data_IF_115452331680
#
_entry.id   IF_115452331680
#
_cell.length_a   1.000
_cell.length_b   1.000
_cell.length_c   1.000
_cell.angle_alpha   90.00
_cell.angle_beta   90.00
_cell.angle_gamma   90.00
#
_symmetry.space_group_name_H-M   'P 1'
#
loop_
_entity.id
_entity.type
_entity.pdbx_description
1 polymer ?
#
# COMPACT_ATOMS: atom_id res chain seq x y z
N UNK A 1 22.00 27.54 11.17
CA UNK A 1 21.71 26.86 10.97
C UNK A 1 21.63 26.28 9.09
N UNK A 2 21.91 25.41 8.74
CA UNK A 2 21.74 24.72 7.05
C UNK A 2 20.64 24.36 6.88
N UNK A 3 19.99 24.91 5.65
CA UNK A 3 18.69 25.29 5.17
C UNK A 3 18.29 23.99 3.99
N UNK A 4 19.61 23.52 4.19
CA UNK A 4 19.60 22.43 2.79
C UNK A 4 19.11 21.12 3.64
N UNK A 5 18.41 20.39 2.82
CA UNK A 5 17.85 18.57 3.38
C UNK A 5 18.89 17.84 3.35
N UNK A 6 18.83 16.87 4.08
CA UNK A 6 19.87 15.73 3.50
C UNK A 6 19.09 14.80 2.75
N UNK A 7 18.30 14.70 2.89
CA UNK A 7 17.64 14.00 1.43
C UNK A 7 15.80 14.41 1.36
N UNK A 8 15.96 14.30 0.07
CA UNK A 8 14.41 14.48 -0.68
C UNK A 8 13.60 13.10 -1.21
N UNK A 9 12.16 13.07 -0.61
CA UNK A 9 11.92 12.01 -1.14
C UNK A 9 10.65 12.40 -1.91
N UNK A 10 10.13 11.82 -2.85
CA UNK A 10 9.41 11.77 -4.00
C UNK A 10 8.30 11.05 -3.62
N UNK A 11 7.22 11.69 -3.64
CA UNK A 11 6.34 10.91 -3.50
C UNK A 11 5.28 10.61 -1.95
N UNK A 12 4.25 11.34 -1.65
CA UNK A 12 4.04 11.17 -0.48
C UNK A 12 2.60 10.31 -0.22
N UNK A 13 2.41 8.70 -0.60
CA UNK A 13 2.08 7.80 -0.56
C UNK A 13 2.61 7.00 0.35
N UNK A 14 2.00 5.67 1.09
CA UNK A 14 2.77 4.69 1.88
C UNK A 14 4.10 4.24 1.75
N UNK A 15 4.61 4.18 0.77
CA UNK A 15 5.70 3.62 0.33
C UNK A 15 6.93 5.29 0.77
N UNK A 16 6.62 6.57 0.16
CA UNK A 16 7.32 7.75 0.34
C UNK A 16 7.04 7.87 1.82
N UNK A 17 5.78 8.13 2.60
CA UNK A 17 5.99 7.90 3.84
C UNK A 17 6.29 7.74 4.90
N UNK A 18 6.89 6.28 4.63
CA UNK A 18 7.46 5.43 5.70
C UNK A 18 9.02 5.28 5.16
N UNK A 19 9.44 5.50 4.29
CA UNK A 19 10.59 5.70 4.21
C UNK A 19 11.35 6.93 4.35
N UNK A 20 10.53 7.98 4.28
CA UNK A 20 10.46 9.43 4.83
C UNK A 20 11.02 9.37 6.76
N UNK A 21 9.97 8.73 6.96
CA UNK A 21 10.12 8.37 8.42
C UNK A 21 10.93 7.73 8.77
N UNK A 22 11.61 6.77 8.27
CA UNK A 22 12.25 6.01 8.65
C UNK A 22 13.62 6.71 8.53
N UNK A 23 14.43 7.70 7.35
CA UNK A 23 15.27 8.65 7.32
C UNK A 23 15.25 9.08 8.45
N UNK A 24 14.08 10.07 8.67
CA UNK A 24 13.81 11.27 9.56
C UNK A 24 14.36 10.45 11.20
N UNK A 25 14.03 8.92 11.68
CA UNK A 25 14.37 8.52 12.60
C UNK A 25 15.49 8.23 13.00
N UNK A 26 16.17 8.48 11.78
CA UNK A 26 17.96 8.07 11.89
C UNK A 26 18.66 9.67 12.00
N UNK A 27 18.26 10.49 12.27
CA UNK A 27 18.36 11.65 12.35
C UNK A 27 18.96 12.62 10.82
N UNK A 28 18.51 11.77 9.53
CA UNK A 28 18.18 12.83 8.79
C UNK A 28 17.29 14.31 8.39
N UNK A 29 18.10 15.07 8.00
CA UNK A 29 16.62 16.23 8.09
C UNK A 29 16.10 15.70 6.74
N UNK A 30 14.82 14.92 6.35
CA UNK A 30 14.14 15.09 5.68
C UNK A 30 13.00 15.82 4.66
N UNK A 31 12.92 15.99 3.37
CA UNK A 31 11.76 16.59 2.91
C UNK A 31 10.77 16.14 2.31
N UNK A 32 9.45 15.94 2.30
CA UNK A 32 8.64 15.11 1.46
C UNK A 32 8.32 15.57 0.54
N UNK A 33 8.35 15.86 -1.36
CA UNK A 33 7.69 16.49 -1.84
C UNK A 33 6.37 15.58 -3.10
N UNK A 34 5.28 16.20 -2.55
CA UNK A 34 3.92 15.51 -3.06
C UNK A 34 3.42 16.07 -4.01
N UNK A 35 2.62 15.77 -5.06
CA UNK A 35 2.10 16.59 -6.03
C UNK A 35 0.65 16.70 -5.10
N UNK A 36 0.09 15.34 -4.66
CA UNK A 36 -1.15 15.09 -4.09
C UNK A 36 -0.74 15.13 -2.55
N UNK A 37 -2.22 15.42 -2.25
CA UNK A 37 -2.03 15.41 -0.25
C UNK A 37 -2.17 13.68 -0.02
N UNK A 38 -1.99 13.11 0.97
CA UNK A 38 -1.94 11.81 1.52
C UNK A 38 -2.73 11.33 1.45
N UNK A 39 -4.03 11.70 1.32
CA UNK A 39 -5.45 11.71 1.42
C UNK A 39 -6.21 11.40 0.15
N UNK A 40 -5.22 11.86 -1.05
CA UNK A 40 -5.62 11.86 -2.65
C UNK A 40 -5.15 10.98 -3.12
N UNK A 41 -3.93 10.35 -2.45
CA UNK A 41 -3.10 9.00 -3.15
C UNK A 41 -3.47 7.84 -3.70
N UNK A 42 -3.10 6.78 -4.50
CA UNK A 42 -3.82 5.92 -4.71
C UNK A 42 -3.28 5.04 -3.61
N UNK A 43 -2.58 5.17 -2.25
CA UNK A 43 -2.45 4.68 -0.74
C UNK A 43 -3.91 4.93 -0.09
N UNK A 44 -4.21 5.73 -0.23
CA UNK A 44 -5.47 6.37 0.40
C UNK A 44 -6.96 5.62 0.05
N UNK A 45 -7.07 4.91 -1.31
CA UNK A 45 -7.78 4.16 -2.24
C UNK A 45 -7.75 2.73 -1.40
N UNK A 46 -6.48 2.10 -1.24
CA UNK A 46 -6.66 0.80 -0.53
C UNK A 46 -7.44 0.63 0.56
N UNK A 47 -7.60 -1.09 0.48
CA UNK A 47 -8.53 -1.99 1.50
C UNK A 47 -8.20 -1.45 3.21
N UNK A 48 -7.16 -1.93 3.73
CA UNK A 48 -5.74 -2.58 3.30
C UNK A 48 -5.80 -3.60 4.20
N UNK A 49 -5.51 -4.73 3.10
CA UNK A 49 -5.34 -6.30 4.37
C UNK A 49 -3.63 -6.31 3.92
N UNK A 50 -2.97 -7.13 4.70
CA UNK A 50 -1.55 -7.08 4.84
C UNK A 50 -1.48 -9.04 4.15
N UNK A 51 -1.49 -9.04 3.41
CA UNK A 51 -0.86 -10.32 2.23
C UNK A 51 -0.55 -9.79 1.59
N UNK A 52 0.69 -11.08 1.25
CA UNK A 52 1.59 -10.81 0.19
C UNK A 52 0.72 -11.41 -1.47
N UNK A 53 0.46 -9.97 -2.20
CA UNK A 53 -0.18 -10.65 -3.32
C UNK A 53 0.32 -10.17 -4.38
N UNK A 54 0.27 -10.90 -5.63
CA UNK A 54 1.01 -10.57 -6.99
C UNK A 54 2.11 -9.97 -6.62
N UNK A 55 2.73 -9.81 -6.09
CA UNK A 55 4.29 -8.99 -5.96
C UNK A 55 5.30 -9.37 -6.42
N UNK A 56 6.25 -9.32 -6.88
CA UNK A 56 7.85 -9.19 -7.56
C UNK A 56 8.95 -8.57 -6.93
N UNK A 57 9.65 -8.82 -7.01
CA UNK A 57 10.52 -10.65 -7.12
C UNK A 57 10.04 -11.20 -5.44
N UNK A 58 9.70 -12.36 -6.05
CA UNK A 58 9.34 -13.62 -4.94
C UNK A 58 9.97 -13.31 -3.87
N UNK A 59 11.57 -13.52 -4.16
CA UNK A 59 12.58 -14.07 -3.39
C UNK A 59 12.69 -12.87 -2.28
N UNK A 60 12.37 -11.75 -2.19
CA UNK A 60 12.53 -11.13 -1.05
C UNK A 60 11.30 -10.03 -0.87
N UNK A 61 9.96 -10.73 -1.46
CA UNK A 61 8.74 -10.58 -0.68
C UNK A 61 8.57 -10.70 0.31
N UNK A 62 8.69 -12.01 0.60
CA UNK A 62 8.80 -12.66 1.90
C UNK A 62 9.04 -11.99 3.34
N UNK A 63 10.62 -11.57 2.74
CA UNK A 63 11.13 -10.57 4.05
C UNK A 63 10.82 -9.51 3.92
N UNK A 64 10.40 -8.47 3.49
CA UNK A 64 9.53 -7.73 3.71
C UNK A 64 8.52 -7.32 3.59
N UNK A 65 7.55 -8.28 3.75
CA UNK A 65 6.19 -8.54 4.33
C UNK A 65 6.16 -8.82 5.44
N UNK A 66 7.21 -10.01 6.06
CA UNK A 66 7.33 -10.64 7.62
C UNK A 66 8.10 -9.60 7.96
N UNK A 67 8.82 -8.23 8.12
CA UNK A 67 8.80 -7.37 8.63
C UNK A 67 8.05 -6.14 8.73
N UNK A 68 7.24 -6.25 7.90
CA UNK A 68 6.09 -5.13 7.63
C UNK A 68 5.27 -5.64 8.99
N UNK A 69 4.84 -6.98 8.38
CA UNK A 69 4.03 -7.38 9.85
C UNK A 69 4.27 -7.44 11.17
N UNK A 70 5.81 -7.32 11.34
CA UNK A 70 6.22 -7.05 12.70
C UNK A 70 5.48 -5.73 13.28
N UNK A 71 6.08 -5.24 12.66
CA UNK A 71 5.59 -3.14 12.70
C UNK A 71 4.30 -3.05 12.69
N UNK A 72 3.15 -3.93 11.64
CA UNK A 72 1.80 -3.64 11.88
C UNK A 72 1.23 -4.17 13.45
N UNK A 73 1.87 -5.65 13.42
CA UNK A 73 1.80 -6.08 14.40
C UNK A 73 1.77 -4.81 16.18
N UNK A 74 3.15 -4.24 16.55
CA UNK A 74 3.36 -3.40 17.07
C UNK A 74 2.60 -2.50 17.26
N UNK A 75 1.69 -1.81 15.88
CA UNK A 75 1.15 -0.44 15.79
C UNK A 75 -0.34 -0.64 16.19
N UNK A 76 -0.94 -2.15 15.96
CA UNK A 76 -1.93 -2.77 16.59
C UNK A 76 -2.44 -2.40 18.00
N UNK A 77 -1.56 -2.12 18.88
CA UNK A 77 -1.43 -1.86 20.21
C UNK A 77 -1.94 -0.56 20.46
N UNK A 78 -2.27 0.87 19.29
CA UNK A 78 -2.78 2.16 19.31
C UNK A 78 -3.74 1.87 18.30
N UNK A 79 -4.62 1.17 18.16
CA UNK A 79 -5.93 0.98 16.61
C UNK A 79 -5.92 2.66 16.15
N UNK A 80 -6.54 3.11 17.37
CA UNK A 80 -6.90 4.32 17.18
C UNK A 80 -6.63 5.90 16.76
N UNK A 81 -5.22 5.88 16.93
CA UNK A 81 -4.33 6.50 16.57
C UNK A 81 -3.47 6.81 14.96
N UNK A 82 -3.43 4.51 14.79
CA UNK A 82 -1.85 4.14 13.71
C UNK A 82 -3.08 3.73 12.48
N UNK A 83 -4.45 3.38 12.90
CA UNK A 83 -5.26 2.61 11.80
C UNK A 83 -5.12 1.57 11.56
N UNK A 84 -4.35 0.81 12.40
CA UNK A 84 -4.14 -0.64 12.22
C UNK A 84 -4.32 -1.52 13.40
N UNK A 85 -5.09 -2.53 12.96
CA UNK A 85 -6.11 -3.71 13.99
C UNK A 85 -5.06 -4.97 13.48
N UNK A 86 -5.35 -5.70 14.60
CA UNK A 86 -5.07 -7.09 14.68
C UNK A 86 -6.78 -7.76 14.23
N UNK A 87 -7.32 -8.10 12.79
CA UNK A 87 -8.63 -8.96 12.48
C UNK A 87 -9.01 -10.27 12.28
N UNK A 88 -9.46 -10.71 12.74
CA UNK A 88 -9.27 -12.34 12.07
C UNK A 88 -10.46 -12.48 10.80
N UNK A 89 -10.05 -13.25 9.88
CA UNK A 89 -10.90 -13.55 8.60
C UNK A 89 -10.35 -14.72 7.87
N UNK A 90 -11.00 -14.87 6.58
CA UNK A 90 -10.59 -15.94 6.04
C UNK A 90 -10.08 -15.54 4.72
N UNK A 91 -9.09 -15.91 4.19
CA UNK A 91 -8.49 -16.26 2.68
C UNK A 91 -9.41 -17.91 1.59
N UNK A 92 -10.67 -17.18 1.22
CA UNK A 92 -11.07 -18.24 0.30
C UNK A 92 -10.14 -19.00 -0.64
N UNK A 93 -10.52 -20.18 -0.51
CA UNK A 93 -9.79 -21.88 -1.39
C UNK A 93 -7.99 -21.47 -0.74
N UNK A 94 -7.57 -20.82 -0.09
CA UNK A 94 -6.10 -20.84 0.28
C UNK A 94 -5.83 -22.01 1.07
N UNK A 95 -4.84 -22.62 1.12
CA UNK A 95 -4.15 -23.75 2.38
C UNK A 95 -3.13 -23.34 2.29
N UNK A 96 -2.39 -23.62 3.79
CA UNK A 96 -1.32 -23.39 4.32
C UNK A 96 -0.34 -24.25 3.16
N UNK A 97 -0.58 -25.11 2.56
CA UNK A 97 0.75 -26.01 1.48
C UNK A 97 0.84 -25.20 -0.04
N UNK A 98 0.13 -24.12 0.13
CA UNK A 98 0.03 -23.48 -1.20
C UNK A 98 0.60 -22.14 -1.16
N UNK A 99 1.13 -21.96 0.40
CA UNK A 99 2.13 -20.55 0.70
C UNK A 99 3.05 -20.92 0.62
N UNK A 100 3.99 -19.81 -0.01
CA UNK A 100 5.82 -19.87 0.23
C UNK A 100 5.72 -19.74 1.61
N UNK A 101 7.51 -19.62 1.97
CA UNK A 101 8.18 -19.91 2.92
C UNK A 101 7.95 -18.94 4.04
N UNK A 102 7.76 -17.58 3.89
CA UNK A 102 6.84 -17.00 4.44
C UNK A 102 5.95 -16.96 5.28
N UNK A 103 4.75 -17.88 4.94
CA UNK A 103 3.85 -18.17 5.57
C UNK A 103 3.98 -18.80 7.17
N UNK A 104 5.32 -19.49 7.18
CA UNK A 104 6.35 -19.25 8.47
C UNK A 104 6.02 -18.65 9.68
N UNK A 105 5.89 -17.23 9.27
CA UNK A 105 5.99 -16.32 10.06
C UNK A 105 4.63 -15.68 10.55
N UNK A 106 3.16 -16.54 9.81
CA UNK A 106 1.94 -16.32 10.36
C UNK A 106 1.71 -16.90 11.81
N UNK A 107 0.93 -16.51 12.95
CA UNK A 107 0.26 -16.80 13.87
C UNK A 107 -1.16 -17.43 13.84
N UNK A 108 -1.54 -17.89 14.54
CA UNK A 108 -2.53 -17.99 14.91
C UNK A 108 -4.06 -18.85 13.56
N UNK A 109 -2.94 -19.57 12.84
CA UNK A 109 -3.67 -19.65 11.71
C UNK A 109 -4.17 -21.37 11.66
N UNK A 110 -5.53 -21.80 11.01
CA UNK A 110 -6.17 -23.09 10.68
C UNK A 110 -6.76 -23.04 9.55
N UNK A 111 -6.47 -24.03 9.38
CA UNK A 111 -7.71 -24.10 7.70
C UNK A 111 -8.65 -24.80 8.43
N UNK A 112 -10.23 -24.06 7.11
CA UNK A 112 -11.16 -25.04 7.77
C UNK A 112 -11.72 -24.95 5.94
N UNK A 113 -13.12 -25.46 6.12
CA UNK A 113 -13.81 -26.10 5.03
C UNK A 113 -13.60 -25.15 4.01
N UNK A 114 -13.90 -23.41 4.18
CA UNK A 114 -13.99 -22.41 3.13
C UNK A 114 -12.45 -21.88 2.53
N UNK A 115 -11.58 -22.28 3.38
CA UNK A 115 -10.14 -21.58 3.74
C UNK A 115 -9.24 -22.03 4.38
N UNK A 116 -8.44 -20.68 4.25
CA UNK A 116 -7.34 -20.64 5.43
C UNK A 116 -8.10 -19.40 6.57
N UNK A 117 -7.79 -19.41 7.58
CA UNK A 117 -8.48 -18.86 8.82
C UNK A 117 -7.77 -18.05 9.11
N UNK A 118 -7.22 -17.16 9.38
CA UNK A 118 -5.76 -16.30 10.31
C UNK A 118 -6.76 -14.77 10.90
N UNK A 119 -5.30 -14.66 11.29
CA UNK A 119 -6.07 -12.82 12.07
C UNK A 119 -4.62 -12.09 11.69
N UNK A 120 -5.12 -11.57 10.74
CA UNK A 120 -4.16 -10.87 10.55
C UNK A 120 -4.58 -8.85 10.86
N UNK A 121 -3.24 -8.12 10.07
CA UNK A 121 -3.47 -6.50 9.92
C UNK A 121 -4.42 -6.01 8.87
N UNK A 122 -5.23 -5.82 9.32
CA UNK A 122 -5.88 -4.86 8.44
C UNK A 122 -5.88 -3.50 9.15
N UNK A 123 -5.48 -2.20 8.16
CA UNK A 123 -5.13 -1.18 7.97
C UNK A 123 -6.18 -0.44 7.41
N UNK A 124 -6.96 1.19 7.95
CA UNK A 124 -7.61 2.07 7.54
C UNK A 124 -6.46 3.05 7.13
N UNK A 125 -6.71 2.94 5.68
CA UNK A 125 -5.23 3.47 5.15
C UNK A 125 -5.23 5.39 5.20
N UNK A 126 -6.62 5.77 5.37
CA UNK A 126 -6.39 7.59 5.75
C UNK A 126 -6.36 7.75 6.99
N UNK A 127 -6.51 6.81 8.23
CA UNK A 127 -5.91 7.26 9.01
C UNK A 127 -4.85 6.62 9.53
N UNK A 128 -4.17 5.95 8.45
CA UNK A 128 -3.05 5.15 8.86
C UNK A 128 -2.04 6.31 7.94
N UNK A 129 -2.56 6.82 6.84
CA UNK A 129 -1.59 7.97 6.32
C UNK A 129 -1.10 9.45 6.90
N UNK A 130 -2.30 9.77 7.45
CA UNK A 130 -2.31 11.07 8.82
C UNK A 130 -1.37 10.69 9.96
N UNK A 131 -1.40 9.08 10.25
CA UNK A 131 -0.78 8.90 11.72
C UNK A 131 1.20 8.69 10.94
N UNK A 132 1.19 8.40 9.91
CA UNK A 132 2.54 8.52 8.81
C UNK A 132 3.05 10.05 8.96
N UNK A 133 2.49 10.64 8.28
CA UNK A 133 2.54 12.53 8.67
C UNK A 133 3.00 12.86 9.54
N UNK A 134 1.99 12.98 10.65
CA UNK A 134 2.35 13.27 12.02
C UNK A 134 3.29 13.19 12.85
N UNK A 135 3.83 11.31 12.60
CA UNK A 135 5.29 10.95 13.14
C UNK A 135 6.12 11.65 12.35
N UNK A 136 6.33 11.64 11.02
CA UNK A 136 7.38 12.37 10.39
C UNK A 136 7.70 13.68 10.58
N UNK A 137 6.33 14.85 10.98
CA UNK A 137 7.00 16.09 11.53
C UNK A 137 7.22 16.36 12.98
N UNK A 138 6.54 15.06 13.62
CA UNK A 138 7.21 14.96 14.85
C UNK A 138 8.69 14.13 14.95
N UNK A 139 9.23 13.88 14.01
CA UNK A 139 10.66 13.33 13.28
C UNK A 139 11.71 14.72 13.15
N UNK A 140 10.94 16.10 12.91
CA UNK A 140 11.39 17.00 12.04
C UNK A 140 11.43 16.78 10.63
N UNK A 141 11.03 15.95 10.18
CA UNK A 141 10.36 15.69 8.74
C UNK A 141 9.55 17.26 8.00
N UNK A 142 9.57 17.49 6.99
CA UNK A 142 8.91 18.63 6.32
C UNK A 142 8.16 17.53 4.61
N UNK A 143 6.69 17.76 5.03
CA UNK A 143 5.91 17.47 3.61
C UNK A 143 5.47 18.43 2.79
N UNK A 144 6.23 18.84 1.99
CA UNK A 144 5.55 20.00 0.94
C UNK A 144 4.49 19.29 -0.34
N UNK A 145 3.40 20.27 -0.79
CA UNK A 145 2.64 20.44 -1.83
C UNK A 145 3.58 20.41 -2.93
N UNK A 146 4.33 19.93 -3.84
CA UNK A 146 5.07 20.18 -4.45
C UNK A 146 5.16 19.12 -5.85
N UNK A 147 4.92 19.32 -7.19
CA UNK A 147 4.67 18.45 -8.25
C UNK A 147 6.31 18.89 -8.90
N UNK A 148 6.81 17.60 -9.21
CA UNK A 148 8.47 17.25 -9.92
C UNK A 148 8.27 16.92 -11.61
N UNK A 149 9.22 17.76 -12.02
CA UNK A 149 9.43 17.26 -13.85
C UNK A 149 10.33 16.04 -13.87
N UNK A 150 11.10 16.46 -12.68
CA UNK A 150 12.31 15.06 -12.82
C UNK A 150 13.05 15.64 -11.91
N UNK A 151 14.16 14.55 -11.48
CA UNK A 151 14.90 14.30 -10.11
C UNK A 151 15.95 15.60 -10.10
N UNK A 152 16.30 16.43 -11.02
CA UNK A 152 17.23 17.35 -10.90
C UNK A 152 16.89 18.41 -10.11
N UNK A 153 15.73 19.04 -9.96
CA UNK A 153 14.91 19.68 -9.12
C UNK A 153 15.06 19.40 -7.77
N UNK A 154 14.93 18.02 -7.14
CA UNK A 154 14.92 18.10 -5.77
C UNK A 154 16.70 17.51 -5.41
N UNK A 155 17.65 16.95 -6.78
CA UNK A 155 18.88 17.40 -6.63
C UNK A 155 19.54 18.73 -5.79
N UNK A 156 18.90 19.34 -6.47
CA UNK A 156 19.43 20.89 -6.20
C UNK A 156 19.06 20.80 -4.59
N UNK A 157 18.27 20.25 -3.90
CA UNK A 157 18.20 20.58 -2.67
C UNK A 157 18.54 19.88 -1.54
N UNK A 158 19.25 18.87 -1.96
CA UNK A 158 19.39 17.33 -1.43
C UNK A 158 20.31 16.41 -2.26
N UNK A 159 21.38 16.13 -2.02
CA UNK A 159 22.52 15.35 -2.40
C UNK A 159 21.88 13.68 -2.75
N UNK A 160 20.93 13.42 -1.85
CA UNK A 160 20.46 12.59 -2.14
C UNK A 160 18.55 12.68 -2.08
N UNK A 161 18.51 11.83 -3.77
CA UNK A 161 16.79 11.61 -3.53
C UNK A 161 16.43 10.34 -3.55
N UNK A 162 15.02 9.86 -2.37
CA UNK A 162 14.46 8.97 -2.94
C UNK A 162 13.02 8.56 -4.03
N UNK A 163 13.02 8.05 -5.08
CA UNK A 163 11.81 7.76 -5.42
C UNK A 163 10.93 7.23 -5.59
N UNK A 164 9.82 7.64 -4.67
CA UNK A 164 8.55 7.03 -4.06
C UNK A 164 7.53 7.18 -5.38
N UNK A 165 7.54 7.45 -6.30
CA UNK A 165 6.48 7.85 -6.97
C UNK A 165 5.46 7.49 -7.38
N UNK A 166 5.70 6.00 -7.39
CA UNK A 166 4.35 4.74 -7.80
C UNK A 166 4.41 4.72 -9.31
N UNK A 167 3.27 4.88 -9.80
CA UNK A 167 2.97 5.11 -11.05
C UNK A 167 3.90 6.34 -11.85
N UNK A 168 4.03 7.09 -11.15
CA UNK A 168 5.08 8.40 -11.48
C UNK A 168 6.29 8.15 -12.46
N UNK A 169 6.81 7.30 -11.53
CA UNK A 169 8.31 6.51 -12.61
C UNK A 169 8.23 6.29 -13.57
N UNK A 170 7.12 5.50 -14.45
CA UNK A 170 6.32 5.49 -15.74
C UNK A 170 7.27 6.90 -16.72
N UNK A 171 7.31 8.00 -16.11
CA UNK A 171 7.17 9.06 -16.47
C UNK A 171 8.65 9.85 -16.27
N UNK A 172 8.95 9.97 -14.84
CA UNK A 172 9.95 10.36 -13.99
C UNK A 172 11.27 9.65 -14.44
N UNK A 173 11.37 8.36 -14.64
CA UNK A 173 12.57 7.11 -14.74
C UNK A 173 12.80 6.47 -16.08
N UNK A 174 11.48 6.88 -17.63
CA UNK A 174 11.05 6.44 -18.16
C UNK A 174 10.75 5.03 -18.22
N UNK A 175 10.18 4.61 -17.28
CA UNK A 175 10.22 3.02 -16.81
C UNK A 175 9.22 2.51 -17.31
N UNK A 176 8.91 2.00 -18.79
CA UNK A 176 7.46 1.06 -19.67
C UNK A 176 6.96 -0.07 -18.74
N UNK A 177 7.85 -0.86 -18.14
CA UNK A 177 7.38 -1.97 -17.18
C UNK A 177 6.19 -1.52 -16.16
N UNK A 178 6.30 -0.13 -15.82
CA UNK A 178 5.19 1.19 -15.19
C UNK A 178 3.71 0.67 -15.30
N UNK A 179 2.95 0.14 -15.10
CA UNK A 179 1.32 -0.40 -15.74
C UNK A 179 0.46 0.09 -14.47
N UNK A 180 -0.27 0.72 -14.98
CA UNK A 180 -1.92 0.98 -13.98
C UNK A 180 -2.67 -0.74 -13.92
N UNK A 181 -3.07 -1.39 -12.81
CA UNK A 181 -4.08 -2.03 -12.59
C UNK A 181 -5.40 -1.36 -11.86
N UNK A 182 -6.13 -1.27 -12.34
CA UNK A 182 -7.25 -0.39 -12.01
C UNK A 182 -8.00 -1.25 -10.90
N UNK A 183 -8.44 -1.06 -9.64
CA UNK A 183 -9.23 -1.85 -8.78
C UNK A 183 -10.15 -0.34 -8.48
N UNK A 184 -11.69 -1.30 -8.44
CA UNK A 184 -12.83 -0.73 -7.54
C UNK A 184 -13.78 -1.28 -6.73
N UNK A 185 -13.44 -0.45 -5.70
CA UNK A 185 -14.08 -1.07 -4.20
C UNK A 185 -15.54 -0.12 -4.15
N UNK A 186 -16.27 -0.51 -3.26
CA UNK A 186 -17.81 -0.39 -3.18
C UNK A 186 -17.48 0.19 -1.32
N UNK A 187 -17.72 1.51 -0.75
CA UNK A 187 -18.25 1.65 0.23
C UNK A 187 -19.70 1.28 0.87
N UNK A 188 -19.75 0.27 1.92
CA UNK A 188 -21.59 0.20 2.49
C UNK A 188 -21.15 0.98 3.92
N UNK A 189 -22.68 1.11 4.26
CA UNK A 189 -22.44 1.23 6.00
C UNK A 189 -22.61 -0.59 6.60
N UNK A 190 -21.77 -1.04 7.04
CA UNK A 190 -21.62 -2.07 7.85
C UNK A 190 -22.54 -2.45 8.77
N UNK A 191 -22.94 -4.20 8.14
CA UNK A 191 -24.43 -4.22 7.93
C UNK A 191 -24.27 -5.74 9.37
N UNK A 192 -22.88 -5.10 10.23
CA UNK A 192 -22.62 -5.97 11.57
C UNK A 192 -21.55 -7.32 10.95
N UNK A 193 -20.82 -6.93 9.62
CA UNK A 193 -19.80 -7.69 9.55
C UNK A 193 -18.20 -7.21 10.72
N UNK A 194 -17.49 -8.38 11.43
CA UNK A 194 -16.17 -8.06 11.60
C UNK A 194 -15.32 -8.33 11.90
N UNK A 195 -15.42 -9.89 10.58
CA UNK A 195 -14.24 -10.53 10.18
C UNK A 195 -14.71 -10.37 8.53
N UNK A 196 -12.77 -9.71 8.41
CA UNK A 196 -12.71 -9.74 6.84
C UNK A 196 -12.46 -11.47 5.95
N UNK A 197 -13.14 -10.97 4.53
CA UNK A 197 -13.10 -12.30 3.83
C UNK A 197 -11.76 -11.69 2.25
N UNK A 198 -11.24 -12.46 2.11
CA UNK A 198 -10.45 -12.77 0.88
C UNK A 198 -10.72 -13.96 -0.24
N UNK A 199 -11.16 -13.61 -1.78
CA UNK A 199 -11.13 -14.90 -2.50
C UNK A 199 -10.55 -14.09 -4.00
N UNK A 200 -9.56 -14.55 -4.17
CA UNK A 200 -9.12 -13.98 -5.64
C UNK A 200 -8.89 -15.45 -6.51
N UNK A 201 -9.17 -15.61 -7.77
CA UNK A 201 -9.40 -16.58 -9.40
C UNK A 201 -7.96 -16.35 -9.32
N UNK A 202 -6.77 -16.85 -9.87
CA UNK A 202 -5.85 -17.04 -10.33
C UNK A 202 -5.62 -16.44 -11.26
N UNK A 203 -6.52 -16.42 -12.50
CA UNK A 203 -6.75 -16.04 -13.89
C UNK A 203 -7.72 -14.73 -13.69
N UNK A 204 -8.70 -14.63 -12.60
CA UNK A 204 -9.90 -13.69 -12.36
C UNK A 204 -9.13 -11.98 -12.06
N UNK A 205 -9.88 -11.18 -12.90
CA UNK A 205 -9.83 -10.20 -12.87
C UNK A 205 -10.55 -8.97 -11.82
N UNK A 206 -12.05 -10.29 -11.49
CA UNK A 206 -12.74 -10.22 -10.57
C UNK A 206 -12.02 -10.37 -9.20
N UNK A 207 -12.10 -10.00 -7.73
CA UNK A 207 -11.63 -10.43 -6.75
C UNK A 207 -12.98 -10.44 -5.49
N UNK A 208 -13.18 -11.05 -4.85
CA UNK A 208 -14.16 -11.12 -3.86
C UNK A 208 -13.43 -10.41 -2.52
N UNK A 209 -13.47 -9.75 -1.49
CA UNK A 209 -13.33 -9.77 -0.51
C UNK A 209 -14.50 -8.56 0.07
N UNK A 210 -13.78 -8.91 1.46
CA UNK A 210 -14.78 -7.25 2.41
C UNK A 210 -13.55 -7.06 3.84
N UNK A 211 -13.91 -5.71 3.86
CA UNK A 211 -12.71 -5.23 4.70
C UNK A 211 -13.87 -4.72 5.98
N UNK A 212 -13.97 -5.17 7.11
CA UNK A 212 -14.60 -4.03 8.35
C UNK A 212 -13.42 -2.95 8.67
N UNK A 213 -14.47 -1.46 8.51
CA UNK A 213 -13.77 -0.44 9.14
C UNK A 213 -14.38 0.56 9.69
N UNK A 214 -13.96 0.97 10.82
CA UNK A 214 -14.77 1.75 11.80
C UNK A 214 -15.39 2.49 10.96
N UNK A 215 -17.15 2.04 11.56
CA UNK A 215 -17.98 2.88 10.77
C UNK A 215 -18.69 2.51 9.32
N UNK A 216 -17.72 1.41 8.46
CA UNK A 216 -18.01 1.23 7.59
C UNK A 216 -17.82 -0.30 6.64
N UNK A 217 -17.97 -0.72 5.61
CA UNK A 217 -17.50 -2.35 5.47
C UNK A 217 -17.12 -1.64 3.85
N UNK A 218 -15.63 -1.69 3.78
CA UNK A 218 -15.16 -1.81 2.18
C UNK A 218 -15.28 -3.05 1.62
N UNK A 219 -15.79 -3.18 0.56
CA UNK A 219 -16.25 -4.20 -0.42
C UNK A 219 -14.86 -3.90 -1.75
N UNK A 220 -14.34 -5.30 -2.04
CA UNK A 220 -13.88 -5.14 -3.58
C UNK A 220 -14.28 -6.22 -4.08
N UNK A 221 -13.58 -6.84 -5.45
CA UNK A 221 -13.09 -5.58 -6.09
C UNK A 221 -12.62 -6.21 -7.48
N UNK A 222 -12.10 -5.18 -8.38
CA UNK A 222 -11.14 -5.60 -9.68
C UNK A 222 -9.78 -5.21 -9.84
N UNK A 223 -9.20 -5.73 -10.64
CA UNK A 223 -7.65 -5.83 -10.52
C UNK A 223 -7.88 -5.74 -12.38
N UNK A 224 -7.71 -4.65 -13.18
CA UNK A 224 -7.91 -4.36 -14.52
C UNK A 224 -6.49 -3.98 -14.83
N UNK A 225 -6.32 -4.63 -15.53
CA UNK A 225 -4.55 -4.76 -16.06
C UNK A 225 -4.69 -3.14 -17.30
N UNK A 226 -3.53 -2.77 -17.31
CA UNK A 226 -3.38 -1.58 -18.12
C UNK A 226 -4.57 -0.32 -18.40
N UNK A 227 -5.95 -0.41 -17.90
CA UNK A 227 -6.90 0.53 -17.14
C UNK A 227 -6.16 1.79 -16.30
N UNK A 228 -6.46 3.03 -16.82
CA UNK A 228 -6.37 4.12 -16.45
C UNK A 228 -7.33 4.89 -15.95
N UNK A 229 -8.47 4.51 -16.12
CA UNK A 229 -9.82 4.88 -15.68
C UNK A 229 -10.04 5.13 -14.21
N UNK A 230 -10.07 6.77 -13.52
CA UNK A 230 -10.60 6.80 -12.31
C UNK A 230 -12.23 6.70 -11.65
N UNK A 231 -12.77 7.03 -12.80
CA UNK A 231 -14.62 7.03 -12.60
C UNK A 231 -14.77 5.66 -11.99
N UNK A 232 -15.62 5.31 -11.26
CA UNK A 232 -16.40 4.40 -10.61
C UNK A 232 -17.59 3.77 -11.98
N UNK A 233 -17.66 2.68 -11.89
CA UNK A 233 -18.31 2.10 -13.20
C UNK A 233 -19.37 1.68 -12.06
N UNK A 234 -20.88 2.16 -12.59
CA UNK A 234 -21.72 1.50 -11.49
C UNK A 234 -22.59 -0.09 -11.94
N UNK A 235 -21.88 -1.11 -13.08
CA UNK A 235 -22.22 -2.18 -13.26
C UNK A 235 -21.35 -2.98 -12.47
N UNK A 236 -19.88 -2.70 -12.49
CA UNK A 236 -18.57 -3.08 -11.62
C UNK A 236 -19.28 -2.85 -9.87
N UNK A 237 -19.91 -2.30 -9.45
CA UNK A 237 -20.26 -1.44 -8.14
C UNK A 237 -21.52 -2.50 -8.02
N UNK A 238 -22.18 -3.04 -8.61
CA UNK A 238 -23.29 -3.59 -8.42
C UNK A 238 -23.06 -5.09 -8.54
N UNK A 239 -22.04 -5.01 -9.34
CA UNK A 239 -21.58 -6.80 -9.45
C UNK A 239 -20.59 -6.94 -8.09
N UNK A 240 -19.56 -5.77 -7.23
CA UNK A 240 -18.78 -6.27 -6.56
C UNK A 240 -19.77 -6.52 -5.21
N UNK A 241 -20.60 -6.19 -4.91
CA UNK A 241 -22.21 -6.02 -3.52
C UNK A 241 -22.62 -7.50 -4.09
N UNK A 242 -23.09 -8.12 -5.16
CA UNK A 242 -23.62 -9.29 -5.42
C UNK A 242 -22.73 -9.93 -4.94
N UNK A 243 -21.28 -10.04 -5.58
CA UNK A 243 -20.22 -11.31 -5.04
C UNK A 243 -20.01 -11.26 -3.68
N UNK A 244 -19.93 -10.46 -2.63
CA UNK A 244 -19.91 -10.02 -1.48
C UNK A 244 -21.19 -10.69 -1.24
N UNK A 245 -22.20 -10.47 -0.96
CA UNK A 245 -23.47 -10.97 -1.17
C UNK A 245 -23.49 -12.24 -1.07
N UNK A 246 -22.81 -12.91 -1.86
CA UNK A 246 -23.23 -14.04 -1.71
C UNK A 246 -22.34 -14.77 -0.41
N UNK A 247 -21.13 -14.30 -0.19
CA UNK A 247 -20.18 -15.15 0.74
C UNK A 247 -21.23 -14.80 2.62
N UNK A 248 -22.01 -13.28 2.37
CA UNK A 248 -22.17 -12.83 3.51
C UNK A 248 -23.58 -12.04 3.10
N UNK A 249 -25.14 -12.91 3.26
CA UNK A 249 -26.28 -12.39 2.68
C UNK A 249 -26.85 -11.23 3.26
N UNK A 250 -26.19 -10.51 4.12
CA UNK A 250 -26.55 -9.26 4.91
C UNK A 250 -25.86 -8.06 3.86
N UNK A 251 -25.19 -8.29 3.44
CA UNK A 251 -24.70 -7.32 2.68
C UNK A 251 -25.34 -6.95 1.46
N UNK A 252 -26.51 -7.39 0.81
CA UNK A 252 -27.33 -7.31 -0.03
C UNK A 252 -28.06 -5.94 0.87
N UNK A 253 -28.47 -5.93 1.22
CA UNK A 253 -29.20 -4.92 2.25
C UNK A 253 -28.91 -3.33 2.43
N UNK A 254 -27.50 -3.82 2.85
CA UNK A 254 -26.21 -2.71 2.81
C UNK A 254 -26.37 -1.55 2.44
N UNK A 255 -26.95 -0.24 2.77
CA UNK A 255 -26.74 1.00 2.14
C UNK A 255 -25.45 1.66 1.45
N UNK A 256 -24.89 1.73 0.53
CA UNK A 256 -23.80 2.24 -0.29
C UNK A 256 -23.61 3.60 -0.05
N UNK A 257 -22.81 3.91 0.02
CA UNK A 257 -21.86 5.29 0.90
C UNK A 257 -20.62 5.90 -0.13
N UNK A 258 -20.61 5.35 -0.68
CA UNK A 258 -19.01 5.55 -1.56
C UNK A 258 -18.97 4.69 -2.41
N UNK A 259 -17.92 5.46 -3.52
CA UNK A 259 -16.97 4.47 -4.50
C UNK A 259 -15.74 4.96 -4.53
N UNK A 260 -14.81 4.05 -4.63
CA UNK A 260 -13.24 4.26 -4.67
C UNK A 260 -12.73 3.43 -6.27
N UNK A 261 -11.91 4.12 -6.49
CA UNK A 261 -11.25 3.74 -8.01
C UNK A 261 -9.34 4.12 -7.48
N UNK A 262 -9.00 3.16 -7.39
CA UNK A 262 -7.32 3.29 -7.50
C UNK A 262 -6.90 2.60 -8.37
N UNK A 263 -5.58 3.33 -9.07
CA UNK A 263 -4.55 2.49 -10.06
C UNK A 263 -3.87 2.23 -9.48
N UNK A 264 -3.34 0.72 -8.88
CA UNK A 264 -2.05 -0.15 -8.36
C UNK A 264 -0.58 0.31 -9.29
N UNK A 265 0.35 0.94 -8.69
CA UNK A 265 1.70 1.05 -9.49
C UNK A 265 2.12 -0.41 -9.95
N UNK A 266 1.34 -1.46 -10.86
CA UNK A 266 2.33 -2.35 -11.18
C UNK A 266 3.46 -2.41 -11.82
N UNK A 267 4.49 -3.12 -11.15
CA UNK A 267 6.06 -3.33 -12.65
C UNK A 267 5.80 -4.67 -13.04
N UNK A 268 6.28 -4.52 -14.09
CA UNK A 268 6.56 -6.23 -14.95
C UNK A 268 7.48 -6.66 -14.07
N UNK A 269 8.88 -5.93 -13.90
CA UNK A 269 9.98 -6.47 -13.43
C UNK A 269 9.78 -6.88 -12.05
N UNK A 270 8.61 -6.22 -11.12
CA UNK A 270 8.82 -6.47 -9.67
C UNK A 270 8.90 -4.84 -9.31
N UNK A 271 8.65 -4.79 -8.00
CA UNK A 271 9.43 -4.15 -6.93
C UNK A 271 10.92 -3.63 -7.31
N UNK A 272 11.07 -1.65 -7.47
CA UNK A 272 12.55 -1.63 -8.02
C UNK A 272 13.13 -1.06 -6.58
N UNK A 273 14.10 -1.56 -5.85
CA UNK A 273 15.15 -0.74 -4.75
C UNK A 273 16.18 -0.66 -5.49
N UNK A 274 16.76 0.29 -5.76
CA UNK A 274 17.97 0.19 -6.59
C UNK A 274 18.47 1.75 -6.51
N UNK A 275 19.59 1.75 -6.38
CA UNK A 275 20.68 3.02 -6.49
C UNK A 275 21.37 3.42 -7.79
N UNK A 276 20.97 4.42 -8.05
CA UNK A 276 21.68 5.58 -9.48
C UNK A 276 22.48 7.03 -9.11
N UNK A 277 23.51 6.91 -9.73
CA UNK A 277 23.99 8.48 -9.55
C UNK A 277 23.74 9.49 -10.29
N UNK A 278 23.00 10.61 -9.49
CA UNK A 278 22.40 11.85 -11.09
C UNK A 278 22.98 12.27 -11.08
N UNK A 279 22.98 13.30 -12.25
CA UNK A 279 24.17 13.88 -12.89
C UNK A 279 24.66 15.30 -11.77
N UNK A 280 25.94 15.11 -11.79
CA UNK A 280 26.38 16.23 -10.38
C UNK A 280 27.01 15.71 -9.18
N UNK A 281 26.43 13.75 -9.30
CA UNK A 281 27.26 13.37 -7.67
C UNK A 281 25.98 12.94 -6.95
N UNK A 282 24.66 13.47 -7.38
CA UNK A 282 24.09 12.78 -5.94
C UNK A 282 23.37 11.89 -5.96
N UNK A 283 22.76 10.88 -4.94
CA UNK A 283 22.47 9.57 -5.18
C UNK A 283 20.77 9.96 -5.49
N UNK A 284 19.98 8.79 -6.61
CA UNK A 284 18.91 8.68 -6.79
C UNK A 284 18.61 6.91 -6.09
N UNK A 285 17.79 6.47 -5.35
CA UNK A 285 17.37 5.50 -4.54
C UNK A 285 15.91 5.15 -5.08
N UNK A 286 15.38 4.28 -5.54
CA UNK A 286 14.39 3.94 -6.16
C UNK A 286 13.16 3.53 -5.59
N UNK A 287 12.36 3.19 -5.12
CA UNK A 287 11.62 2.65 -4.31
C UNK A 287 10.07 2.66 -4.93
N UNK A 288 9.51 2.23 -5.98
CA UNK A 288 8.09 2.05 -6.23
C UNK A 288 7.95 0.61 -7.11
N UNK A 289 6.68 0.44 -7.61
CA UNK A 289 6.73 -0.79 -8.92
C UNK A 289 5.51 -1.84 -7.88
N UNK A 290 4.69 -1.27 -5.94
CA UNK A 290 4.68 -1.86 -5.54
C UNK A 290 3.44 -3.19 -5.99
N UNK A 291 2.64 -2.23 -7.30
CA UNK A 291 1.40 -3.59 -7.63
C UNK A 291 0.23 -3.42 -6.41
N UNK A 292 -0.07 -4.37 -6.13
CA UNK A 292 -1.86 -4.12 -5.08
C UNK A 292 -0.69 -4.44 -3.65
N UNK A 293 0.21 -4.71 -3.56
CA UNK A 293 0.82 -5.02 -2.30
C UNK A 293 1.86 -3.94 -2.12
N UNK A 294 2.04 -2.88 -2.02
CA UNK A 294 2.31 -1.58 -1.58
C UNK A 294 2.43 -1.81 0.06
N UNK A 295 1.48 -1.68 0.22
CA UNK A 295 0.48 -1.54 1.86
C UNK A 295 1.57 -3.31 2.64
N UNK A 296 1.33 -4.36 2.20
CA UNK A 296 2.20 -5.55 2.62
C UNK A 296 3.49 -5.39 2.91
N UNK A 297 4.22 -4.55 1.89
CA UNK A 297 5.83 -4.81 1.95
C UNK A 297 6.13 -3.58 2.53
N UNK A 298 5.37 -1.83 3.15
CA UNK A 298 5.76 -0.84 2.95
C UNK A 298 6.95 -0.99 4.38
N UNK A 299 6.84 -1.17 4.84
CA UNK A 299 8.39 -1.07 5.86
C UNK A 299 9.56 -1.71 5.42
N UNK A 300 9.06 -2.84 4.94
CA UNK A 300 10.53 -3.89 4.75
C UNK A 300 11.40 -3.41 3.19
N UNK A 301 10.26 -3.04 2.21
CA UNK A 301 10.81 -2.03 1.11
C UNK A 301 11.79 -0.52 1.41
N UNK A 302 10.73 0.12 2.21
CA UNK A 302 11.63 1.73 3.59
C UNK A 302 12.75 1.27 3.74
N UNK A 303 12.94 -0.04 4.68
CA UNK A 303 13.93 0.07 5.37
C UNK A 303 15.01 -0.57 4.55
N UNK A 304 15.11 -1.17 3.30
CA UNK A 304 16.12 -1.61 2.08
C UNK A 304 16.37 -0.34 1.60
N UNK A 305 15.57 0.19 0.99
CA UNK A 305 15.77 2.15 0.30
C UNK A 305 16.70 2.58 1.32
N UNK A 306 16.31 2.89 2.45
CA UNK A 306 16.76 3.44 3.43
C UNK A 306 18.85 2.97 4.38
N UNK A 307 18.71 1.97 3.36
CA UNK A 307 19.94 1.14 3.68
C UNK A 307 21.09 1.82 2.29
N UNK A 308 20.18 1.57 0.98
CA UNK A 308 21.08 2.57 0.14
C UNK A 308 21.16 4.13 0.59
N UNK A 309 20.89 4.60 1.36
CA UNK A 309 21.00 6.12 1.14
C UNK A 309 22.20 6.28 2.40
N UNK A 310 22.98 5.65 2.87
CA UNK A 310 23.39 5.40 4.44
C UNK A 310 22.81 5.76 5.30
#
# INVERSE_FOLDING_TARGET
MSTVADVVVVGGGVSGLTTALLLAERGLRVRVWSRDPAAATTSAVAGALWWPYRIEPEALVGDWSLETLRVYEELAAAPDETGVRMVAGVHGGERLSTLGPWARGLKDVSEVAEGLRVTLPLIDMPAHLRWLEERLRAAGGVVERRTVRGFAEAAAEARVVVNCTGLGSRELVPDPGVRPVRGQLVVVENPGVDEWFTEAGPASSATTYFFPQPGRLVLGGTAEADDARTEPDPRTAEEIVARCARVRPEIAGARVVGHRVGLRPARDAGVRIEAEELPGGGLLVHNYGHGGAGVTVARGCARAAAQLVG
#
